data_IF_441730828300
#
_entry.id   IF_441730828300
#
_cell.length_a   1.000
_cell.length_b   1.000
_cell.length_c   1.000
_cell.angle_alpha   90.00
_cell.angle_beta   90.00
_cell.angle_gamma   90.00
#
_symmetry.space_group_name_H-M   'P 1'
#
loop_
_entity.id
_entity.type
_entity.pdbx_description
1 polymer ?
#
# COMPACT_ATOMS: atom_id res chain seq x y z
N UNK A 1 15.21 3.62 7.90
CA UNK A 1 15.41 3.71 6.35
C UNK A 1 14.39 3.14 5.47
N UNK A 2 13.84 3.13 4.33
CA UNK A 2 12.79 2.12 3.70
C UNK A 2 13.53 1.15 3.12
N UNK A 3 13.13 0.05 3.64
CA UNK A 3 13.49 -1.72 3.13
C UNK A 3 13.60 -1.94 1.38
N UNK A 4 14.25 -2.96 0.86
CA UNK A 4 13.80 -3.08 -0.36
C UNK A 4 13.02 -3.16 -0.51
N UNK A 5 12.02 -2.68 -2.33
CA UNK A 5 11.32 -3.39 -2.79
C UNK A 5 10.99 -4.86 -3.17
N UNK A 6 9.35 -5.27 -2.81
CA UNK A 6 9.34 -6.80 -3.19
C UNK A 6 8.51 -6.36 -4.31
N UNK A 7 8.53 -7.79 -5.48
CA UNK A 7 7.53 -8.13 -6.52
C UNK A 7 6.39 -7.15 -6.15
N UNK A 8 5.78 -6.62 -6.97
CA UNK A 8 3.89 -6.10 -6.69
C UNK A 8 4.12 -5.47 -5.44
N UNK A 9 4.76 -5.07 -4.91
CA UNK A 9 4.54 -4.35 -3.87
C UNK A 9 4.11 -2.67 -3.26
N UNK A 10 2.97 -2.61 -2.86
CA UNK A 10 2.37 -0.86 -2.55
C UNK A 10 3.56 0.28 -1.90
N UNK A 11 3.51 0.93 -1.98
CA UNK A 11 4.59 2.01 -1.30
C UNK A 11 3.82 1.97 0.26
N UNK A 12 2.60 1.67 0.18
CA UNK A 12 2.31 1.74 2.10
C UNK A 12 2.63 0.16 2.62
N UNK A 13 2.75 -0.53 1.70
CA UNK A 13 2.83 -2.06 2.07
C UNK A 13 4.66 -1.97 2.90
N UNK A 14 5.32 -0.96 1.88
CA UNK A 14 7.07 -0.69 2.01
C UNK A 14 7.34 -0.11 2.75
N UNK A 15 6.81 1.01 3.10
CA UNK A 15 6.21 1.73 4.36
C UNK A 15 6.10 1.56 5.64
N UNK A 16 5.05 0.36 6.03
CA UNK A 16 4.38 -0.36 6.84
C UNK A 16 6.00 -1.50 7.04
N UNK A 17 6.00 -2.28 6.32
CA UNK A 17 7.33 -3.31 6.71
C UNK A 17 8.67 -2.50 6.94
N UNK A 18 8.88 -1.72 6.53
CA UNK A 18 10.22 -0.57 7.49
C UNK A 18 10.00 0.18 8.42
N UNK A 19 8.72 0.06 9.07
CA UNK A 19 8.27 1.09 10.16
C UNK A 19 8.34 0.29 11.42
N UNK A 20 8.26 -1.04 11.04
CA UNK A 20 8.08 -2.85 11.39
C UNK A 20 9.15 -2.95 12.24
N UNK A 21 10.38 -2.76 11.20
CA UNK A 21 11.33 -3.15 11.44
C UNK A 21 12.61 -2.07 12.07
N UNK A 22 12.19 -1.02 12.07
CA UNK A 22 13.01 0.21 12.64
C UNK A 22 13.17 0.35 14.17
N UNK A 23 12.47 -0.56 14.82
CA UNK A 23 12.04 0.36 16.40
C UNK A 23 11.54 1.23 16.84
N UNK A 24 11.56 2.42 15.77
CA UNK A 24 10.91 3.72 16.31
C UNK A 24 9.52 3.92 16.52
N UNK A 25 8.93 4.57 16.85
CA UNK A 25 7.74 5.21 17.24
C UNK A 25 7.16 5.34 15.29
N UNK A 26 5.95 5.44 15.30
CA UNK A 26 5.40 6.03 13.82
C UNK A 26 5.86 7.46 13.90
N UNK A 27 5.58 8.11 14.52
CA UNK A 27 6.13 9.57 13.89
C UNK A 27 7.31 10.07 13.78
N UNK A 28 8.57 9.25 14.46
CA UNK A 28 9.41 9.20 14.15
C UNK A 28 10.26 8.60 13.15
N UNK A 29 9.47 7.29 12.65
CA UNK A 29 9.87 6.59 11.51
C UNK A 29 9.25 7.42 10.38
N UNK A 30 7.96 8.15 9.95
CA UNK A 30 7.33 8.88 9.35
C UNK A 30 8.92 10.06 9.05
N UNK A 31 8.76 10.77 10.30
CA UNK A 31 9.73 11.98 10.31
C UNK A 31 10.97 11.68 9.08
N UNK A 32 11.72 10.16 9.59
CA UNK A 32 12.76 9.85 8.88
C UNK A 32 12.76 9.29 7.34
N UNK A 33 11.70 8.77 7.21
CA UNK A 33 11.32 8.79 5.80
C UNK A 33 10.30 9.50 4.80
N UNK A 34 9.60 10.60 5.44
CA UNK A 34 8.84 11.32 4.51
C UNK A 34 9.07 12.62 4.83
N UNK A 35 10.23 12.98 5.89
CA UNK A 35 10.44 14.33 6.35
C UNK A 35 8.84 15.54 7.46
N UNK A 36 8.06 14.13 7.55
CA UNK A 36 6.86 14.79 8.45
C UNK A 36 6.35 13.70 9.01
N UNK A 37 6.77 13.40 10.35
CA UNK A 37 6.03 12.44 11.31
C UNK A 37 4.54 12.40 11.46
N UNK A 38 4.16 13.61 11.09
CA UNK A 38 2.42 13.94 11.35
C UNK A 38 1.89 13.45 10.26
N UNK A 39 2.25 12.68 9.04
CA UNK A 39 1.90 12.36 7.29
C UNK A 39 0.82 11.21 7.52
N UNK A 40 -0.19 11.41 6.45
CA UNK A 40 -0.96 10.68 6.32
C UNK A 40 0.15 9.50 5.26
N UNK A 41 -0.38 8.33 5.51
CA UNK A 41 0.29 7.21 4.04
C UNK A 41 -1.18 7.15 3.36
N UNK A 42 -1.47 6.99 2.26
CA UNK A 42 -2.55 6.37 2.07
C UNK A 42 -1.71 5.12 1.21
N UNK A 43 -3.08 4.24 1.36
CA UNK A 43 -2.45 2.84 1.10
C UNK A 43 -1.99 2.76 -0.43
N UNK A 44 -2.92 3.39 -1.25
CA UNK A 44 -3.10 3.32 -3.24
C UNK A 44 -2.55 4.49 -3.75
N UNK A 45 -2.58 5.51 -2.82
CA UNK A 45 -1.84 6.67 -3.58
C UNK A 45 -0.26 6.80 -3.73
N UNK A 46 -0.34 7.88 -4.15
CA UNK A 46 0.98 7.99 -4.66
C UNK A 46 1.14 9.97 -4.23
N UNK A 47 1.51 10.06 -2.43
CA UNK A 47 1.50 11.89 -2.47
C UNK A 47 2.30 11.85 -1.83
N UNK A 48 3.12 13.13 -1.55
CA UNK A 48 4.58 13.17 -0.90
C UNK A 48 5.76 12.70 -1.37
N UNK A 49 5.73 11.83 -2.76
CA UNK A 49 6.33 11.03 -2.99
C UNK A 49 7.93 11.82 -3.41
N UNK A 50 8.19 13.38 -3.59
CA UNK A 50 9.36 14.12 -3.65
C UNK A 50 10.00 13.53 -2.14
N UNK A 51 9.63 13.73 -1.52
CA UNK A 51 10.57 12.90 -0.17
C UNK A 51 11.02 12.10 0.08
N UNK A 52 10.32 11.02 -0.53
CA UNK A 52 10.76 9.66 -0.31
C UNK A 52 12.35 9.40 -1.71
N UNK A 53 12.18 10.86 -2.76
CA UNK A 53 12.73 10.48 -3.39
C UNK A 53 14.20 11.33 -3.05
N UNK A 54 14.33 12.19 -2.00
CA UNK A 54 15.12 12.82 -1.87
C UNK A 54 16.52 11.90 -0.98
N UNK A 55 15.52 10.48 -0.27
CA UNK A 55 16.42 9.88 0.69
C UNK A 55 16.57 8.81 0.08
N UNK A 56 15.97 8.35 -1.08
CA UNK A 56 16.65 7.29 -1.71
C UNK A 56 17.33 7.33 -3.22
N UNK A 57 17.68 6.20 -3.93
CA UNK A 57 18.76 6.41 -5.14
C UNK A 57 17.43 6.43 -6.04
N UNK A 58 15.50 5.73 -6.07
CA UNK A 58 15.26 5.08 -6.58
C UNK A 58 14.24 7.03 -6.85
N UNK A 59 13.79 6.70 -8.69
CA UNK A 59 13.41 7.64 -9.55
C UNK A 59 11.96 7.89 -8.71
N UNK A 60 11.67 9.26 -8.36
CA UNK A 60 10.12 9.50 -8.13
C UNK A 60 9.18 8.24 -9.37
N UNK A 61 9.48 8.55 -10.71
CA UNK A 61 8.94 7.78 -11.91
C UNK A 61 8.66 6.00 -11.75
N UNK A 62 9.80 5.21 -11.17
CA UNK A 62 9.65 4.26 -10.61
C UNK A 62 8.83 4.19 -9.36
N UNK A 63 8.92 4.81 -8.25
CA UNK A 63 7.85 4.38 -7.31
C UNK A 63 6.43 4.90 -7.89
N UNK A 64 6.34 5.64 -8.69
CA UNK A 64 4.66 5.80 -8.94
C UNK A 64 4.65 5.05 -9.48
N UNK A 65 5.44 4.24 -10.80
CA UNK A 65 5.13 3.21 -11.66
C UNK A 65 4.79 1.92 -11.01
N UNK A 66 5.48 1.38 -10.23
CA UNK A 66 5.28 0.25 -9.40
C UNK A 66 4.84 -0.47 -8.40
N UNK A 67 4.68 0.96 -7.42
CA UNK A 67 4.51 1.05 -5.87
C UNK A 67 3.12 1.50 -5.52
N UNK A 68 2.25 1.89 -6.63
CA UNK A 68 0.81 2.96 -6.79
C UNK A 68 -0.10 2.75 -7.63
N UNK A 69 -1.13 2.90 -7.60
CA UNK A 69 -2.51 3.04 -8.69
C UNK A 69 -2.43 4.12 -9.21
N UNK A 70 -1.21 4.94 -9.04
CA UNK A 70 -1.08 6.57 -10.34
C UNK A 70 -0.82 6.38 -11.52
N UNK A 71 -0.90 5.03 -12.45
CA UNK A 71 -0.68 4.86 -13.48
C UNK A 71 -2.06 4.77 -14.29
N UNK A 72 -2.80 3.67 -13.44
CA UNK A 72 -4.50 3.06 -13.46
C UNK A 72 -5.22 4.68 -13.90
N UNK A 73 -5.06 5.25 -12.81
CA UNK A 73 -6.05 6.46 -12.99
C UNK A 73 -5.38 7.69 -13.65
N UNK A 74 -4.06 7.68 -14.38
CA UNK A 74 -3.68 9.07 -15.35
C UNK A 74 -4.35 7.90 -16.68
N UNK A 75 -4.18 6.90 -16.85
CA UNK A 75 -4.57 6.21 -18.29
C UNK A 75 -6.41 6.58 -18.60
N UNK A 76 -6.74 6.47 -17.19
CA UNK A 76 -8.27 6.51 -17.09
C UNK A 76 -8.86 8.06 -16.97
N UNK A 77 -8.36 8.96 -16.48
CA UNK A 77 -7.98 10.10 -15.98
C UNK A 77 -6.94 11.36 -16.67
N UNK A 78 -6.72 11.16 -17.98
CA UNK A 78 -5.66 11.59 -18.54
C UNK A 78 -4.97 13.49 -18.36
N UNK A 79 -6.87 14.33 -18.06
CA UNK A 79 -7.03 15.23 -17.33
C UNK A 79 -6.07 15.38 -16.08
N UNK A 80 -5.51 14.61 -14.92
CA UNK A 80 -5.37 14.75 -13.94
C UNK A 80 -3.86 13.87 -14.10
N UNK A 81 -3.03 13.43 -15.01
CA UNK A 81 -1.58 12.58 -15.17
C UNK A 81 -0.84 13.70 -14.69
N UNK A 82 -0.73 14.97 -15.25
CA UNK A 82 0.31 15.67 -14.48
C UNK A 82 0.08 15.97 -12.26
N UNK A 83 -0.40 16.22 -11.94
CA UNK A 83 -0.93 16.30 -10.84
C UNK A 83 -1.07 14.57 -10.67
N UNK A 84 -0.99 13.15 -11.04
CA UNK A 84 -0.77 11.80 -10.30
C UNK A 84 0.77 12.05 -10.49
N UNK A 85 1.60 12.57 -11.49
CA UNK A 85 2.92 12.04 -11.46
C UNK A 85 3.66 13.54 -10.93
N UNK A 86 2.98 14.52 -10.18
CA UNK A 86 4.10 15.77 -9.80
C UNK A 86 4.60 15.62 -8.18
N UNK A 87 5.58 15.61 -7.80
CA UNK A 87 5.99 15.02 -6.45
C UNK A 87 5.28 16.40 -5.75
N UNK A 88 4.73 17.00 -5.90
CA UNK A 88 4.67 18.14 -5.11
C UNK A 88 3.03 18.15 -4.31
N UNK A 89 2.16 17.16 -5.12
CA UNK A 89 0.91 17.04 -5.04
C UNK A 89 0.57 16.28 -3.48
N UNK A 90 -0.66 17.57 -2.83
CA UNK A 90 -0.95 16.74 -1.48
C UNK A 90 -1.42 15.38 -1.82
N UNK A 91 -1.89 14.80 -0.73
CA UNK A 91 -2.62 13.64 -0.51
C UNK A 91 -4.54 13.70 -1.13
N UNK A 92 -4.82 14.85 -0.54
CA UNK A 92 -6.52 15.55 -0.52
C UNK A 92 -6.01 15.71 -2.26
N UNK A 93 -5.74 16.40 -3.03
CA UNK A 93 -5.11 16.71 -4.95
C UNK A 93 -5.78 15.50 -5.51
N UNK A 94 -4.33 14.02 -4.98
CA UNK A 94 -4.50 12.86 -5.22
C UNK A 94 -5.62 12.26 -5.32
N UNK A 95 -6.52 12.33 -3.95
CA UNK A 95 -7.67 11.64 -3.57
C UNK A 95 -8.54 11.84 -4.32
N UNK A 96 -8.98 13.41 -4.36
CA UNK A 96 -9.58 14.40 -5.60
C UNK A 96 -10.21 13.71 -7.09
N UNK A 97 -9.00 13.72 -7.89
CA UNK A 97 -8.58 13.46 -9.15
C UNK A 97 -8.80 12.05 -9.00
N UNK A 98 -8.37 11.22 -8.28
CA UNK A 98 -8.89 9.97 -8.78
C UNK A 98 -10.22 9.11 -7.98
N UNK A 99 -11.72 10.25 -7.65
CA UNK A 99 -12.47 10.18 -7.66
C UNK A 99 -12.45 9.13 -6.12
N UNK A 100 -12.01 8.72 -6.01
CA UNK A 100 -11.87 7.73 -4.61
C UNK A 100 -12.98 7.74 -3.36
N UNK A 101 -13.33 9.55 -3.03
CA UNK A 101 -14.52 9.61 -2.26
C UNK A 101 -15.90 9.76 -3.07
N UNK A 102 -16.17 9.62 -3.96
CA UNK A 102 -17.41 8.78 -4.81
C UNK A 102 -17.97 7.52 -5.21
N UNK A 103 -16.60 6.64 -4.75
CA UNK A 103 -16.93 5.46 -4.82
C UNK A 103 -17.56 4.76 -3.50
N UNK A 104 -16.58 5.24 -2.79
CA UNK A 104 -16.75 4.67 -0.90
C UNK A 104 -18.16 4.85 -0.25
N UNK A 105 -18.47 5.95 -0.66
CA UNK A 105 -19.75 6.43 0.27
C UNK A 105 -19.61 6.60 1.68
N UNK A 106 -19.89 5.97 2.86
CA UNK A 106 -19.54 5.93 4.18
C UNK A 106 -18.50 4.74 4.27
N UNK A 107 -18.13 3.65 3.47
CA UNK A 107 -17.51 2.36 3.94
C UNK A 107 -15.87 2.87 4.49
N UNK A 108 -15.38 2.06 5.47
CA UNK A 108 -13.98 2.30 5.57
C UNK A 108 -13.10 2.09 4.56
N UNK A 109 -11.97 2.52 4.86
CA UNK A 109 -10.67 2.59 4.03
C UNK A 109 -10.16 1.22 4.42
N UNK A 110 -10.47 0.79 3.36
CA UNK A 110 -10.04 -0.93 3.38
C UNK A 110 -8.89 -1.33 2.66
N UNK A 111 -7.69 -2.17 3.00
CA UNK A 111 -6.69 -2.91 2.05
C UNK A 111 -7.25 -4.37 1.69
N UNK A 112 -6.85 -5.03 1.04
CA UNK A 112 -7.20 -6.43 0.09
C UNK A 112 -6.01 -7.58 0.45
N UNK A 113 -6.22 -8.95 0.26
CA UNK A 113 -5.04 -9.48 0.56
C UNK A 113 -5.81 -10.73 -0.23
N UNK A 114 -4.99 -11.34 -1.29
CA UNK A 114 -5.06 -12.97 -1.02
C UNK A 114 -4.58 -13.69 -0.03
N UNK A 115 -5.08 -14.98 0.81
CA UNK A 115 -4.56 -15.80 1.60
C UNK A 115 -3.16 -16.50 1.16
N UNK A 116 -3.09 -17.28 -0.20
CA UNK A 116 -2.14 -17.85 -0.92
C UNK A 116 -1.17 -16.97 -1.05
N UNK A 117 -1.55 -15.37 -1.10
CA UNK A 117 -0.34 -14.61 -1.73
C UNK A 117 0.33 -14.85 -0.34
N UNK A 118 0.00 -14.18 0.50
CA UNK A 118 0.56 -14.43 1.98
C UNK A 118 1.15 -15.35 1.89
N UNK A 119 0.86 -16.40 2.17
CA UNK A 119 1.37 -17.73 2.45
C UNK A 119 2.67 -17.86 1.62
N UNK A 120 2.60 -17.63 0.06
CA UNK A 120 3.74 -17.64 -1.02
C UNK A 120 4.79 -16.81 -0.49
N UNK A 121 4.22 -15.67 -0.17
CA UNK A 121 5.68 -14.30 0.14
C UNK A 121 6.30 -14.66 1.13
N UNK A 122 5.18 -15.05 2.53
CA UNK A 122 6.33 -15.72 3.63
C UNK A 122 7.27 -16.72 3.47
N UNK A 123 6.82 -17.39 2.52
CA UNK A 123 7.74 -18.98 1.80
C UNK A 123 9.09 -18.11 1.25
N UNK A 124 8.89 -16.76 0.21
CA UNK A 124 9.80 -16.82 -0.68
C UNK A 124 10.48 -15.51 0.02
N UNK A 125 9.81 -14.51 0.63
CA UNK A 125 10.43 -13.50 1.18
C UNK A 125 10.73 -13.34 2.72
N UNK A 126 10.37 -14.32 3.74
CA UNK A 126 10.10 -14.61 4.74
C UNK A 126 9.11 -13.45 5.84
N UNK A 127 8.22 -12.23 4.61
CA UNK A 127 7.29 -11.27 5.11
C UNK A 127 6.42 -11.49 4.35
N UNK A 128 4.85 -11.62 4.56
CA UNK A 128 4.07 -10.76 3.43
C UNK A 128 3.89 -9.45 3.30
N UNK A 129 3.26 -9.01 2.11
CA UNK A 129 3.52 -7.60 1.76
C UNK A 129 1.53 -7.42 1.22
N UNK A 130 1.25 -5.80 1.02
CA UNK A 130 0.08 -5.42 0.51
C UNK A 130 0.87 -5.41 -1.17
N UNK A 131 -0.23 -6.19 -2.45
CA UNK A 131 0.17 -6.52 -3.44
C UNK A 131 -0.51 -4.74 -3.89
N UNK A 132 -0.07 -4.59 -5.00
CA UNK A 132 -0.85 -3.76 -5.81
C UNK A 132 -1.49 -3.76 -6.31
N UNK A 133 -1.44 -4.48 -7.22
CA UNK A 133 -2.79 -5.10 -7.93
C UNK A 133 -4.25 -5.83 -7.27
N UNK A 134 -4.12 -6.17 -6.07
CA UNK A 134 -5.12 -6.81 -5.29
C UNK A 134 -6.02 -5.38 -5.03
N UNK A 135 -5.56 -3.89 -4.50
CA UNK A 135 -5.93 -2.66 -4.43
C UNK A 135 -7.15 -2.05 -5.69
N UNK A 136 -6.78 -2.63 -6.36
CA UNK A 136 -6.92 -2.02 -8.05
C UNK A 136 -8.63 -1.73 -7.29
N UNK A 137 -9.65 -0.71 -7.75
CA UNK A 137 -10.79 -0.69 -7.23
C UNK A 137 -11.71 -1.97 -8.21
N UNK A 138 -12.88 -2.42 -7.63
CA UNK A 138 -13.72 -3.76 -8.32
C UNK A 138 -13.00 -4.91 -9.00
N UNK A 139 -11.92 -5.09 -8.05
CA UNK A 139 -10.61 -6.44 -8.25
C UNK A 139 -11.55 -6.82 -6.95
N UNK A 140 -11.96 -7.89 -7.20
CA UNK A 140 -12.43 -8.62 -5.68
C UNK A 140 -11.83 -9.62 -5.45
N UNK A 141 -10.99 -10.45 -6.48
CA UNK A 141 -11.02 -12.01 -6.86
C UNK A 141 -9.37 -11.90 -7.12
N UNK A 142 -8.30 -12.49 -6.45
CA UNK A 142 -6.98 -13.23 -6.98
C UNK A 142 -6.85 -12.99 -8.33
N UNK A 143 -5.49 -12.68 -9.59
CA UNK A 143 -6.29 -13.12 -9.89
C UNK A 143 -4.87 -14.40 -10.75
N UNK A 144 -4.40 -14.31 -9.66
CA UNK A 144 -2.88 -15.52 -9.64
C UNK A 144 -4.00 -16.66 -8.65
N UNK A 145 -4.88 -16.98 -8.19
CA UNK A 145 -4.91 -17.91 -7.18
C UNK A 145 -6.11 -18.25 -7.44
N UNK A 146 -7.48 -17.22 -8.11
CA UNK A 146 -8.75 -17.57 -8.12
C UNK A 146 -9.64 -17.14 -7.09
N UNK A 147 -9.07 -16.96 -5.89
CA UNK A 147 -10.14 -16.64 -4.64
C UNK A 147 -10.31 -15.32 -4.32
N UNK A 148 -11.33 -15.15 -3.67
CA UNK A 148 -12.03 -13.59 -3.27
C UNK A 148 -10.91 -13.28 -2.23
N UNK A 149 -10.35 -11.69 -2.46
CA UNK A 149 -9.69 -11.46 -1.59
C UNK A 149 -10.50 -11.00 -0.04
N UNK A 150 -9.72 -11.19 0.62
CA UNK A 150 -10.42 -10.72 2.48
C UNK A 150 -9.60 -9.41 2.41
N UNK A 151 -10.40 -8.76 2.74
CA UNK A 151 -10.74 -7.03 2.93
C UNK A 151 -10.42 -7.08 4.60
N UNK A 152 -9.98 -5.84 4.73
CA UNK A 152 -8.81 -5.62 6.01
C UNK A 152 -8.99 -4.16 6.16
N UNK A 153 -9.94 -4.01 7.23
CA UNK A 153 -10.41 -2.35 7.39
C UNK A 153 -9.37 -1.94 7.81
N UNK A 154 -9.08 -0.58 7.53
CA UNK A 154 -7.85 0.13 8.22
C UNK A 154 -8.27 1.37 9.23
N UNK A 155 -8.23 0.68 10.68
CA UNK A 155 -8.56 2.12 11.96
C UNK A 155 -7.90 2.82 11.76
N UNK A 156 -8.82 3.93 12.46
CA UNK A 156 -8.08 4.74 12.63
C UNK A 156 -7.34 6.17 11.34
N UNK A 157 -6.97 6.92 12.21
CA UNK A 157 -5.84 8.05 11.49
C UNK A 157 -4.55 7.57 10.71
N UNK A 158 -3.54 6.54 11.35
CA UNK A 158 -2.53 5.70 11.05
C UNK A 158 -2.57 4.61 10.45
N UNK A 159 -2.64 4.21 9.39
CA UNK A 159 -2.76 2.81 8.78
C UNK A 159 -1.60 1.76 8.72
N UNK A 160 -0.44 2.77 9.53
CA UNK A 160 0.87 1.91 9.34
C UNK A 160 1.19 1.04 10.11
N UNK A 161 0.47 0.91 11.56
CA UNK A 161 0.16 -0.66 12.08
C UNK A 161 -0.36 -2.20 11.21
N UNK A 162 -1.12 -1.63 10.72
CA UNK A 162 -1.83 -2.59 10.03
C UNK A 162 -0.92 -3.63 8.73
N UNK A 163 0.36 -3.29 8.51
CA UNK A 163 1.30 -4.53 7.51
C UNK A 163 0.93 -6.06 8.10
N UNK A 164 0.19 -6.27 6.69
CA UNK A 164 -0.55 -7.48 6.81
C UNK A 164 -0.70 -8.26 7.70
N UNK A 165 1.10 -9.10 8.33
CA UNK A 165 1.04 -9.93 8.97
C UNK A 165 2.53 -9.93 9.31
N UNK A 166 3.26 -8.49 9.93
CA UNK A 166 4.35 -8.59 11.06
C UNK A 166 4.35 -9.75 11.79
N UNK A 167 4.86 -10.78 11.58
CA UNK A 167 5.75 -11.78 12.14
C UNK A 167 4.92 -13.12 13.61
N UNK A 168 3.80 -12.10 13.65
CA UNK A 168 3.38 -13.71 14.83
C UNK A 168 1.86 -13.50 14.87
N UNK A 169 0.61 -14.04 14.13
CA UNK A 169 -0.01 -14.93 15.09
C UNK A 169 -0.18 -16.11 14.46
N UNK A 170 0.60 -17.55 14.66
CA UNK A 170 0.81 -18.55 14.00
C UNK A 170 -0.65 -19.29 14.07
N UNK A 171 -1.62 -19.13 13.88
CA UNK A 171 -2.78 -19.88 14.05
C UNK A 171 -4.36 -19.56 13.12
N UNK A 172 -3.68 -18.65 11.94
CA UNK A 172 -4.84 -18.79 10.80
C UNK A 172 -4.65 -20.03 9.26
N UNK A 173 -3.22 -20.67 9.94
CA UNK A 173 -3.33 -21.84 8.89
C UNK A 173 -4.52 -22.90 9.13
N UNK A 174 -5.27 -22.97 10.00
CA UNK A 174 -6.11 -24.08 10.32
C UNK A 174 -7.42 -24.13 9.15
N UNK A 175 -8.02 -22.75 8.79
CA UNK A 175 -9.30 -22.74 8.55
C UNK A 175 -9.40 -22.40 6.40
N UNK A 176 -8.18 -22.98 5.84
CA UNK A 176 -8.24 -22.55 4.76
C UNK A 176 -8.04 -23.94 4.04
N UNK A 177 -7.92 -24.98 4.75
CA UNK A 177 -7.90 -26.30 3.94
C UNK A 177 -8.90 -26.94 4.49
N UNK A 178 -10.57 -26.41 4.55
CA UNK A 178 -11.54 -26.79 4.45
C UNK A 178 -12.62 -26.93 3.90
N UNK A 179 -12.19 -26.07 3.05
CA UNK A 179 -13.25 -25.61 1.87
C UNK A 179 -12.93 -26.26 0.30
N UNK A 180 -12.20 -27.47 0.07
CA UNK A 180 -12.06 -28.31 -0.57
C UNK A 180 -13.05 -29.91 -0.81
#
# INVERSE_FOLDING_TARGET
>A
MLPARLPGESLFSRISRGHAISGLTKSQYLETVLGNGRLRVHPFLAANIGVITSLTTESKKDLIRHQTLSPLFAYFLPQHHDLLYSSQSSLQQVTRACQFSAWRGNEALSVKSCPLCLCEDIREHGVSYWHVVHQIPGVEACYKHGVWLCYHPLSGRSHLNEAPFLLQKVKVLRHAAKQQ
#
